data_IF_545076933336
#
_entry.id   IF_545076933336
#
_cell.length_a   1.000
_cell.length_b   1.000
_cell.length_c   1.000
_cell.angle_alpha   90.00
_cell.angle_beta   90.00
_cell.angle_gamma   90.00
#
_symmetry.space_group_name_H-M   'P 1'
#
loop_
_entity.id
_entity.type
_entity.pdbx_description
1 polymer ?
#
# COMPACT_ATOMS: atom_id res chain seq x y z
N UNK A 1 61.74 6.61 -16.90
CA UNK A 1 61.84 6.00 -15.73
C UNK A 1 61.22 6.78 -14.14
N UNK A 2 60.37 5.80 -13.65
CA UNK A 2 59.70 6.14 -12.47
C UNK A 2 58.06 6.87 -12.73
N UNK A 3 57.12 6.32 -12.82
CA UNK A 3 55.93 6.16 -11.89
C UNK A 3 55.80 7.31 -10.82
N UNK A 4 54.85 7.51 -10.50
CA UNK A 4 53.62 7.05 -9.28
C UNK A 4 52.05 6.70 -9.93
N UNK A 5 51.72 5.91 -10.43
CA UNK A 5 50.36 5.46 -10.41
C UNK A 5 49.20 5.86 -8.74
N UNK A 6 48.71 6.90 -8.34
CA UNK A 6 48.27 7.34 -7.07
C UNK A 6 46.62 6.77 -7.36
N UNK A 7 46.31 5.33 -7.18
CA UNK A 7 45.31 5.02 -7.19
C UNK A 7 44.33 5.51 -5.71
N UNK A 8 43.52 6.50 -5.55
CA UNK A 8 42.49 7.23 -5.06
C UNK A 8 41.22 6.86 -4.85
N UNK A 9 41.24 5.98 -4.72
CA UNK A 9 39.35 5.52 -4.70
C UNK A 9 39.10 6.02 -2.69
N UNK A 10 38.19 7.18 -2.78
CA UNK A 10 37.61 7.34 -1.80
C UNK A 10 36.22 7.23 -1.61
N UNK A 11 35.79 5.97 -1.43
CA UNK A 11 34.67 5.99 -1.23
C UNK A 11 34.15 6.22 0.32
N UNK A 12 33.37 7.49 0.14
CA UNK A 12 32.79 7.73 1.39
C UNK A 12 31.31 7.83 0.83
N UNK A 13 30.76 6.99 1.46
CA UNK A 13 29.41 7.06 1.41
C UNK A 13 29.04 7.58 2.97
N UNK A 14 28.76 8.39 2.65
CA UNK A 14 27.79 9.65 3.73
C UNK A 14 26.54 9.08 3.54
N UNK A 15 26.36 7.53 5.00
CA UNK A 15 24.39 7.77 4.82
C UNK A 15 24.36 8.79 5.92
N UNK A 16 22.97 9.51 4.93
CA UNK A 16 22.29 10.48 5.83
C UNK A 16 21.16 9.45 6.70
N UNK A 17 21.91 9.29 7.62
CA UNK A 17 20.39 9.09 8.74
C UNK A 17 19.23 10.20 8.26
N UNK A 18 18.51 9.49 7.32
CA UNK A 18 17.53 10.75 7.68
C UNK A 18 16.81 10.06 8.84
N UNK A 19 16.43 10.41 9.79
CA UNK A 19 15.62 11.20 11.08
C UNK A 19 14.29 11.45 10.46
N UNK A 20 13.95 10.94 10.07
CA UNK A 20 12.20 10.79 9.74
C UNK A 20 11.67 11.61 10.91
N UNK A 21 11.87 12.59 11.37
CA UNK A 21 11.20 13.36 11.79
C UNK A 21 9.18 13.22 11.33
N UNK A 22 8.77 11.86 11.82
CA UNK A 22 7.32 12.03 11.40
C UNK A 22 6.57 12.72 12.18
N UNK A 23 6.13 13.59 11.06
CA UNK A 23 5.69 14.53 11.95
C UNK A 23 4.20 13.76 11.74
N UNK A 24 3.50 14.09 12.94
CA UNK A 24 2.40 13.06 13.06
C UNK A 24 1.41 13.87 13.11
N UNK A 25 1.11 13.87 11.69
CA UNK A 25 -0.20 14.37 11.25
C UNK A 25 -1.10 13.85 11.82
N UNK A 26 -1.68 15.01 12.92
CA UNK A 26 -2.92 14.69 13.57
C UNK A 26 -4.21 14.97 12.45
N UNK A 27 -4.93 13.99 12.39
CA UNK A 27 -6.28 14.35 11.08
C UNK A 27 -7.34 15.34 12.18
N UNK A 28 -8.45 16.29 11.79
CA UNK A 28 -8.47 17.23 11.74
C UNK A 28 -9.47 16.37 12.75
N UNK A 29 -10.66 16.59 13.54
CA UNK A 29 -11.90 16.17 14.42
C UNK A 29 -13.13 15.48 13.40
N UNK A 30 -12.90 16.69 12.37
CA UNK A 30 -13.90 16.38 11.08
C UNK A 30 -13.81 15.83 10.16
N UNK A 31 -12.43 14.88 10.39
CA UNK A 31 -12.45 13.89 9.30
C UNK A 31 -12.79 12.44 9.91
N UNK A 32 -13.83 11.78 8.96
CA UNK A 32 -14.80 10.63 9.61
C UNK A 32 -13.73 9.67 9.88
N UNK A 33 -14.62 8.74 10.64
CA UNK A 33 -13.37 7.62 11.69
C UNK A 33 -13.22 6.35 11.02
N UNK A 34 -13.72 6.98 9.34
CA UNK A 34 -13.12 5.85 8.54
C UNK A 34 -11.89 6.07 8.08
N UNK A 35 -11.37 7.18 7.90
CA UNK A 35 -9.93 7.91 7.81
C UNK A 35 -9.08 7.58 8.94
N UNK A 36 -9.72 7.73 10.21
CA UNK A 36 -9.05 7.69 11.37
C UNK A 36 -8.35 6.26 11.62
N UNK A 37 -9.12 5.47 10.83
CA UNK A 37 -8.34 3.71 10.97
C UNK A 37 -8.01 3.42 10.11
N UNK A 38 -6.93 4.67 9.37
CA UNK A 38 -5.66 4.06 8.39
C UNK A 38 -4.47 4.63 8.50
N UNK A 39 -3.54 3.07 8.65
CA UNK A 39 -2.39 3.76 9.29
C UNK A 39 -1.65 3.83 7.61
N UNK A 40 -1.53 4.65 6.69
CA UNK A 40 -1.37 4.64 5.38
C UNK A 40 0.49 4.04 5.17
N UNK A 41 0.21 3.29 4.72
CA UNK A 41 1.90 2.19 4.22
C UNK A 41 2.23 0.91 5.09
N UNK A 42 0.92 0.64 6.26
CA UNK A 42 1.13 -0.40 6.97
C UNK A 42 0.51 -1.59 5.57
N UNK A 43 1.03 -2.51 6.14
CA UNK A 43 0.57 -3.60 5.26
C UNK A 43 -1.04 -3.92 5.31
N UNK A 44 -1.84 -3.59 6.58
CA UNK A 44 -3.32 -3.85 7.18
C UNK A 44 -4.08 -2.75 6.32
N UNK A 45 -3.13 -1.46 5.83
CA UNK A 45 -3.89 -0.51 5.19
C UNK A 45 -3.90 -0.75 3.62
N UNK A 46 -2.77 -1.38 2.80
CA UNK A 46 -2.91 -1.90 1.79
C UNK A 46 -4.04 -3.10 1.51
N UNK A 47 -4.10 -4.05 2.31
CA UNK A 47 -5.23 -5.18 2.68
C UNK A 47 -6.51 -4.23 2.52
N UNK A 48 -6.68 -3.19 3.42
CA UNK A 48 -8.14 -2.27 3.48
C UNK A 48 -8.65 -1.50 1.78
N UNK A 49 -7.19 -1.25 1.23
CA UNK A 49 -7.11 -0.17 -0.02
C UNK A 49 -7.36 -1.29 -1.07
N UNK A 50 -6.94 -2.82 -1.11
CA UNK A 50 -7.54 -3.70 -2.37
C UNK A 50 -8.83 -3.71 -2.10
N UNK A 51 -9.05 -4.10 -0.82
CA UNK A 51 -10.73 -5.08 -1.16
C UNK A 51 -11.81 -4.44 -1.45
N UNK A 52 -11.44 -2.40 -0.81
CA UNK A 52 -12.45 -1.59 -0.72
C UNK A 52 -12.27 -0.92 -2.46
N UNK A 53 -11.17 -0.61 -3.30
CA UNK A 53 -10.84 -0.25 -4.41
C UNK A 53 -11.51 -1.03 -5.69
N UNK A 54 -11.32 -2.76 -4.98
CA UNK A 54 -11.86 -3.61 -5.87
C UNK A 54 -13.50 -3.56 -5.86
N UNK A 55 -13.75 -3.59 -4.99
CA UNK A 55 -15.55 -3.59 -5.40
C UNK A 55 -15.87 -2.00 -5.96
N UNK A 56 -15.20 -0.62 -5.91
CA UNK A 56 -15.52 0.04 -6.33
C UNK A 56 -15.24 -0.16 -8.04
N UNK A 57 -14.12 -0.76 -8.39
CA UNK A 57 -13.89 -0.96 -9.91
C UNK A 57 -15.31 -2.19 -10.22
N UNK A 58 -15.38 -2.73 -9.55
CA UNK A 58 -16.58 -3.88 -9.78
C UNK A 58 -17.89 -2.86 -10.43
N UNK A 59 -18.35 -1.52 -10.04
CA UNK A 59 -19.18 -1.02 -10.38
C UNK A 59 -18.94 -0.81 -12.00
N UNK A 60 -18.12 -0.74 -12.67
CA UNK A 60 -18.15 -0.11 -14.00
C UNK A 60 -18.48 -1.54 -14.79
N UNK A 61 -19.19 -1.84 -15.76
CA UNK A 61 -18.79 -2.84 -17.07
C UNK A 61 -18.31 -3.34 -17.71
N UNK A 62 -17.66 -4.30 -17.98
CA UNK A 62 -16.54 -5.24 -18.22
C UNK A 62 -15.01 -5.28 -17.43
N UNK A 63 -15.56 -4.97 -15.78
CA UNK A 63 -14.57 -4.85 -14.83
C UNK A 63 -14.02 -5.88 -14.88
N UNK A 64 -14.48 -7.38 -15.05
CA UNK A 64 -13.55 -9.10 -15.09
C UNK A 64 -12.47 -8.80 -15.96
N UNK A 65 -12.25 -8.13 -17.12
CA UNK A 65 -11.09 -7.93 -18.15
C UNK A 65 -10.30 -6.88 -17.84
N UNK A 66 -10.18 -5.79 -16.79
CA UNK A 66 -9.69 -4.85 -15.83
C UNK A 66 -8.32 -5.43 -15.25
N UNK A 67 -7.49 -5.53 -15.71
CA UNK A 67 -5.97 -6.16 -14.91
C UNK A 67 -6.02 -5.45 -13.74
N UNK A 68 -5.98 -4.22 -12.76
CA UNK A 68 -6.27 -3.37 -11.80
C UNK A 68 -7.46 -4.43 -11.50
N UNK A 69 -8.87 -4.40 -11.27
CA UNK A 69 -9.39 -4.88 -10.52
C UNK A 69 -9.02 -6.45 -10.23
N UNK A 70 -8.69 -7.21 -11.06
CA UNK A 70 -7.69 -8.39 -10.92
C UNK A 70 -6.71 -8.29 -9.76
N UNK A 71 -5.58 -7.62 -10.73
CA UNK A 71 -4.82 -7.33 -9.40
C UNK A 71 -5.27 -7.63 -7.90
N UNK A 72 -6.04 -6.19 -7.87
CA UNK A 72 -6.00 -5.54 -6.48
C UNK A 72 -7.45 -6.98 -5.89
N UNK A 73 -8.39 -7.32 -6.74
CA UNK A 73 -8.72 -9.14 -5.72
C UNK A 73 -7.93 -10.04 -5.41
N UNK A 74 -6.72 -10.07 -6.06
CA UNK A 74 -5.85 -11.46 -5.88
C UNK A 74 -4.74 -10.60 -4.45
N UNK A 75 -4.92 -9.83 -4.65
CA UNK A 75 -4.16 -8.65 -3.38
C UNK A 75 -4.56 -8.89 -2.35
N UNK A 76 -6.55 -8.71 -2.48
CA UNK A 76 -7.20 -8.73 -1.48
C UNK A 76 -7.31 -10.18 -1.03
N UNK A 77 -7.38 -11.13 -1.66
CA UNK A 77 -8.04 -12.64 -1.14
C UNK A 77 -6.62 -13.31 -0.71
N UNK A 78 -5.57 -12.48 -1.02
CA UNK A 78 -4.07 -12.96 -0.18
C UNK A 78 -3.86 -12.20 1.35
N UNK A 79 -4.93 -11.44 2.24
CA UNK A 79 -4.38 -10.94 3.08
C UNK A 79 -5.48 -10.94 3.94
N UNK A 80 -6.99 -10.57 3.39
CA UNK A 80 -8.24 -10.15 4.10
C UNK A 80 -8.36 -11.25 5.13
N UNK A 81 -8.00 -12.74 5.31
CA UNK A 81 -8.39 -13.38 6.67
C UNK A 81 -6.75 -13.01 7.19
N UNK A 82 -5.72 -12.67 7.00
CA UNK A 82 -4.77 -12.93 7.96
C UNK A 82 -4.81 -11.40 8.82
N UNK A 83 -5.15 -10.56 8.34
CA UNK A 83 -5.91 -8.98 8.80
C UNK A 83 -7.09 -9.31 9.23
N UNK A 84 -8.12 -10.43 9.35
CA UNK A 84 -9.09 -10.54 9.89
C UNK A 84 -9.90 -9.47 9.21
N UNK A 85 -9.82 -8.90 8.43
CA UNK A 85 -10.79 -7.94 7.61
C UNK A 85 -11.53 -8.62 6.57
N UNK A 86 -11.73 -9.62 6.24
CA UNK A 86 -12.48 -10.38 5.25
C UNK A 86 -14.52 -10.15 5.93
N UNK A 87 -14.44 -10.03 7.24
CA UNK A 87 -15.61 -9.74 7.53
C UNK A 87 -16.37 -8.25 7.35
N UNK A 88 -15.42 -7.53 6.69
CA UNK A 88 -15.93 -6.24 6.27
C UNK A 88 -16.90 -5.97 4.83
N UNK A 89 -15.53 -6.54 4.01
CA UNK A 89 -15.54 -6.95 2.63
C UNK A 89 -16.30 -8.17 1.75
N UNK A 90 -15.88 -8.86 2.40
CA UNK A 90 -17.04 -10.10 1.89
C UNK A 90 -17.94 -10.11 0.97
N UNK A 91 -18.67 -9.60 1.40
CA UNK A 91 -20.39 -9.47 0.66
C UNK A 91 -19.89 -8.61 -0.53
N UNK A 92 -19.17 -7.29 -0.39
CA UNK A 92 -19.07 -6.56 -1.89
C UNK A 92 -18.35 -7.38 -2.60
N UNK A 93 -17.04 -7.64 -1.77
CA UNK A 93 -16.44 -8.56 -2.97
C UNK A 93 -16.92 -9.39 -3.70
N UNK A 94 -17.81 -10.58 -3.54
CA UNK A 94 -18.98 -11.49 -3.76
C UNK A 94 -19.35 -11.11 -4.69
N UNK A 95 -20.52 -9.72 -4.33
CA UNK A 95 -21.52 -9.22 -5.61
C UNK A 95 -20.30 -8.75 -6.87
N UNK A 96 -19.45 -8.19 -6.50
CA UNK A 96 -18.42 -8.11 -7.60
C UNK A 96 -17.94 -8.97 -8.28
N UNK A 97 -17.99 -10.24 -7.70
CA UNK A 97 -17.17 -11.58 -8.45
C UNK A 97 -17.98 -12.62 -9.16
N UNK A 98 -19.73 -12.31 -9.10
CA UNK A 98 -20.63 -12.88 -9.04
C UNK A 98 -21.39 -12.48 -11.13
#
# INVERSE_FOLDING_TARGET
MRSFVTCTVLASVASLASASIQARWEYPEAVPAIMRRQDPGTPAYACHENCGLLITLGRTDGFCDNTEWNTRYDACMACANNFGIWIYYRNGVTTAAE
#
